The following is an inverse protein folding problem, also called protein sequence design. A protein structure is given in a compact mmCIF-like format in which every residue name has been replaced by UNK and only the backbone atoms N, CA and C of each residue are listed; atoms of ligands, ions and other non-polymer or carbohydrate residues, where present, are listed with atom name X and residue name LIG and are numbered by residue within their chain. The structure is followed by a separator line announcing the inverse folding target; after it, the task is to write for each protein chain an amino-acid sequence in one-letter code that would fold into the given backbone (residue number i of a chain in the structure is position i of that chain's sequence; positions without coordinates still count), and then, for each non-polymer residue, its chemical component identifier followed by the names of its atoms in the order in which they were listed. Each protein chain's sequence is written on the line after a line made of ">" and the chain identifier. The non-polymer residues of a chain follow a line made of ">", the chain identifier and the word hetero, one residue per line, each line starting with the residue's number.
data_IF_262427070682
#
_entry.id   IF_262427070682
#
_cell.length_a   1.000
_cell.length_b   1.000
_cell.length_c   1.000
_cell.angle_alpha   90.00
_cell.angle_beta   90.00
_cell.angle_gamma   90.00
#
_symmetry.space_group_name_H-M   'P 1'
#
loop_
_entity.id
_entity.type
_entity.pdbx_description
1 polymer ?
#
# COMPACT_ATOMS: atom_id res chain seq x y z
N UNK A 1 -12.21 19.11 -9.06
CA UNK A 1 -12.52 17.58 -8.80
C UNK A 1 -12.70 17.14 -7.58
N UNK A 2 -11.69 17.62 -6.70
CA UNK A 2 -11.80 17.39 -5.19
C UNK A 2 -13.40 17.37 -4.39
N UNK A 3 -14.43 17.99 -5.01
CA UNK A 3 -15.96 18.26 -4.73
C UNK A 3 -16.54 17.09 -4.90
N UNK A 4 -16.25 16.09 -5.57
CA UNK A 4 -16.44 14.81 -6.14
C UNK A 4 -16.51 13.76 -5.12
N UNK A 5 -14.93 14.11 -4.22
CA UNK A 5 -14.62 12.83 -3.79
C UNK A 5 -15.13 13.04 -2.30
N UNK A 6 -15.52 14.74 -2.00
CA UNK A 6 -16.31 14.62 -0.57
C UNK A 6 -17.43 14.65 -0.40
N UNK A 7 -18.20 14.35 -1.95
CA UNK A 7 -19.65 14.00 -2.09
C UNK A 7 -20.43 13.19 -0.85
N UNK A 8 -21.05 13.28 0.22
CA UNK A 8 -21.50 11.89 1.05
C UNK A 8 -22.58 11.00 0.66
N UNK A 9 -23.59 11.27 -0.33
CA UNK A 9 -24.63 11.02 -0.52
C UNK A 9 -24.75 9.74 -1.89
N UNK A 10 -23.73 9.79 -2.91
CA UNK A 10 -23.13 8.93 -3.90
C UNK A 10 -22.03 8.26 -3.66
N UNK A 11 -21.94 6.93 -3.63
CA UNK A 11 -20.41 5.71 -3.96
C UNK A 11 -20.16 5.59 -5.40
N UNK A 12 -20.94 5.94 -6.44
CA UNK A 12 -20.62 6.67 -7.54
C UNK A 12 -19.79 7.45 -7.99
N UNK A 13 -20.36 8.48 -7.87
CA UNK A 13 -20.00 9.64 -7.65
C UNK A 13 -18.11 9.96 -7.33
N UNK A 14 -17.99 9.05 -5.77
CA UNK A 14 -16.74 9.04 -5.51
C UNK A 14 -15.31 8.12 -5.97
N UNK A 15 -16.68 7.11 -6.82
CA UNK A 15 -15.75 5.61 -7.14
C UNK A 15 -14.96 6.30 -8.64
N UNK A 16 -16.05 6.53 -9.81
CA UNK A 16 -15.81 7.11 -10.51
C UNK A 16 -14.48 8.32 -11.15
N UNK A 17 -14.61 9.04 -10.13
CA UNK A 17 -13.41 10.50 -10.10
C UNK A 17 -11.59 9.39 -9.63
N UNK A 18 -11.69 8.35 -8.71
CA UNK A 18 -11.03 7.70 -8.42
C UNK A 18 -10.28 6.80 -9.34
N UNK A 19 -11.29 6.66 -10.39
CA UNK A 19 -10.54 6.14 -11.47
C UNK A 19 -10.12 6.42 -12.31
N UNK A 20 -11.07 7.59 -12.99
CA UNK A 20 -10.14 7.99 -13.70
C UNK A 20 -9.14 8.97 -13.28
N UNK A 21 -8.99 9.20 -11.84
CA UNK A 21 -7.24 10.13 -11.13
C UNK A 21 -6.21 8.89 -11.77
N UNK A 22 -6.85 7.13 -11.64
CA UNK A 22 -5.53 6.54 -11.59
C UNK A 22 -5.09 5.94 -12.80
N UNK A 23 -6.36 6.35 -14.24
CA UNK A 23 -6.25 6.80 -15.15
C UNK A 23 -5.22 7.86 -15.93
N UNK A 24 -5.38 8.87 -15.74
CA UNK A 24 -4.57 10.17 -15.94
C UNK A 24 -2.93 10.33 -14.93
N UNK A 25 -3.12 10.10 -13.89
CA UNK A 25 -1.77 9.43 -13.55
C UNK A 25 -1.14 8.18 -13.98
N UNK A 26 -1.71 6.96 -14.48
CA UNK A 26 -1.03 6.01 -15.07
C UNK A 26 -0.55 6.47 -16.95
N UNK A 27 -1.55 7.72 -17.27
CA UNK A 27 -1.03 8.20 -18.56
C UNK A 27 0.04 9.50 -18.82
N UNK A 28 0.05 10.25 -17.67
CA UNK A 28 1.04 11.00 -17.58
C UNK A 28 1.52 11.72 -15.84
N UNK A 29 2.44 11.15 -16.25
CA UNK A 29 3.24 11.79 -14.37
C UNK A 29 2.86 12.85 -13.91
N UNK A 30 3.08 14.27 -14.82
CA UNK A 30 2.95 15.48 -14.60
C UNK A 30 1.47 15.76 -13.75
N UNK A 31 0.24 14.86 -14.18
CA UNK A 31 -0.50 14.27 -13.38
C UNK A 31 -0.68 14.53 -11.79
N UNK A 32 0.97 13.37 -11.48
CA UNK A 32 1.08 13.74 -10.13
C UNK A 32 1.26 14.49 -9.42
N UNK A 33 1.76 15.51 -9.90
CA UNK A 33 2.21 17.16 -9.28
C UNK A 33 1.11 17.86 -9.38
N UNK A 34 -0.02 18.11 -9.85
CA UNK A 34 -1.00 18.69 -9.78
C UNK A 34 -1.82 18.14 -8.60
N UNK A 35 -1.90 16.89 -8.28
CA UNK A 35 -2.14 16.07 -7.35
C UNK A 35 -1.74 16.26 -6.35
N UNK A 36 -0.61 16.97 -6.23
CA UNK A 36 0.17 17.02 -4.68
C UNK A 36 -0.46 18.19 -4.20
N UNK A 37 -0.66 19.23 -5.16
CA UNK A 37 -1.19 20.62 -4.77
C UNK A 37 -1.91 20.73 -4.44
N UNK A 38 -3.22 20.01 -4.53
CA UNK A 38 -4.24 19.60 -3.82
C UNK A 38 -4.42 19.68 -2.53
N UNK A 39 -4.68 20.49 -2.01
CA UNK A 39 -5.02 20.42 -0.53
C UNK A 39 -6.28 19.33 -0.13
N UNK A 40 -5.74 18.27 1.12
CA UNK A 40 -6.67 17.60 1.33
C UNK A 40 -6.31 16.33 0.40
N UNK A 41 -5.81 15.97 -0.34
CA UNK A 41 -6.27 14.90 -1.34
C UNK A 41 -5.81 13.33 -0.38
N UNK A 42 -4.64 13.87 0.42
CA UNK A 42 -4.08 12.48 0.83
C UNK A 42 -4.98 11.68 1.76
N UNK A 43 -5.95 12.71 3.14
CA UNK A 43 -7.01 12.88 3.66
C UNK A 43 -8.06 11.66 2.89
N UNK A 44 -8.33 12.01 1.88
CA UNK A 44 -9.64 11.85 1.01
C UNK A 44 -9.24 10.35 0.88
N UNK A 45 -7.98 10.41 -0.21
CA UNK A 45 -7.41 8.48 -0.16
C UNK A 45 -7.46 7.93 0.72
N UNK A 46 -6.66 8.41 2.03
CA UNK A 46 -7.10 7.51 2.98
C UNK A 46 -8.07 7.42 3.47
N UNK A 47 -9.76 8.19 3.96
CA UNK A 47 -10.26 7.71 4.24
C UNK A 47 -11.48 6.80 3.14
N UNK A 48 -10.70 6.90 1.86
CA UNK A 48 -11.45 5.77 0.89
C UNK A 48 -10.69 4.42 0.95
N UNK A 49 -9.18 4.35 1.78
CA UNK A 49 -8.90 3.20 1.70
C UNK A 49 -9.66 2.71 2.98
N UNK A 50 -9.80 3.32 3.97
CA UNK A 50 -10.57 3.20 5.15
C UNK A 50 -11.56 2.81 5.15
N UNK A 51 -12.63 3.28 4.33
CA UNK A 51 -14.00 2.89 3.98
C UNK A 51 -14.36 2.58 2.50
N UNK A 52 -14.06 0.92 2.30
CA UNK A 52 -13.82 0.44 1.17
C UNK A 52 -14.90 0.57 0.80
N UNK A 53 -15.41 1.13 -0.38
CA UNK A 53 -16.66 1.51 -1.23
C UNK A 53 -17.08 0.72 -1.93
N UNK A 54 -15.59 0.02 -3.26
CA UNK A 54 -15.64 -1.02 -3.73
C UNK A 54 -13.94 -1.63 -3.94
N UNK A 55 -13.50 -2.66 -4.13
CA UNK A 55 -12.96 -3.29 -4.51
C UNK A 55 -11.55 -2.33 -5.70
N UNK A 56 -12.50 -1.91 -6.63
CA UNK A 56 -11.55 -1.32 -7.60
C UNK A 56 -10.95 0.52 -7.32
N UNK A 57 -12.15 0.75 -6.79
CA UNK A 57 -12.06 2.10 -5.80
C UNK A 57 -10.60 1.87 -5.04
N UNK A 58 -10.63 1.06 -4.42
CA UNK A 58 -9.29 0.47 -3.09
C UNK A 58 -8.27 0.57 -3.94
N UNK A 59 -8.28 -0.28 -4.74
CA UNK A 59 -7.13 -0.51 -5.70
C UNK A 59 -6.78 1.01 -6.55
N UNK A 60 -7.49 1.43 -6.73
CA UNK A 60 -7.11 2.81 -7.49
C UNK A 60 -6.51 3.65 -6.57
N UNK A 61 -6.96 3.56 -5.53
CA UNK A 61 -6.67 5.12 -4.42
C UNK A 61 -5.06 4.29 -3.70
N UNK A 62 -5.31 2.69 -3.77
CA UNK A 62 -3.48 2.52 -3.73
C UNK A 62 -2.36 3.18 -4.73
N UNK A 63 -2.71 2.72 -6.08
CA UNK A 63 -1.89 3.42 -6.91
C UNK A 63 -2.00 4.39 -7.42
N UNK A 64 -2.49 5.29 -6.89
CA UNK A 64 -2.87 6.91 -6.82
C UNK A 64 -1.19 7.42 -5.78
N UNK A 65 -1.59 6.45 -4.25
CA UNK A 65 -1.25 6.86 -3.20
C UNK A 65 0.31 6.19 -3.51
N UNK A 66 0.90 5.06 -4.03
CA UNK A 66 2.01 4.61 -4.34
C UNK A 66 2.84 6.03 -5.66
N UNK A 67 2.57 5.79 -6.40
CA UNK A 67 2.53 7.84 -7.39
C UNK A 67 2.82 8.70 -6.40
N UNK A 68 2.17 9.08 -5.64
CA UNK A 68 2.49 10.62 -4.89
C UNK A 68 3.75 10.10 -3.91
N UNK A 69 3.53 9.11 -3.55
CA UNK A 69 4.82 8.40 -2.49
C UNK A 69 5.92 8.62 -3.22
N UNK A 70 6.34 7.70 -4.32
CA UNK A 70 7.35 7.20 -5.41
C UNK A 70 7.63 8.62 -6.08
N UNK A 71 7.17 9.88 -6.53
CA UNK A 71 7.52 11.34 -6.70
C UNK A 71 8.88 11.57 -6.28
N UNK A 72 9.71 11.84 -7.30
CA UNK A 72 11.05 11.90 -6.73
C UNK A 72 10.65 13.35 -6.05
N UNK A 73 9.81 14.56 -6.15
CA UNK A 73 9.81 15.49 -5.63
C UNK A 73 9.51 16.01 -3.62
N UNK A 74 10.70 16.77 -3.67
CA UNK A 74 10.56 17.22 -2.01
C UNK A 74 9.14 16.89 -1.04
N UNK A 75 8.04 17.04 -1.86
CA UNK A 75 6.55 17.37 -0.94
C UNK A 75 6.38 15.47 -0.87
N UNK A 76 7.37 14.52 -1.28
CA UNK A 76 6.64 13.34 -1.81
C UNK A 76 7.35 12.73 -0.16
N UNK A 77 8.41 13.02 0.46
CA UNK A 77 8.68 12.42 1.73
C UNK A 77 7.62 13.07 2.85
N UNK A 78 6.96 14.30 2.83
CA UNK A 78 6.34 14.73 3.43
C UNK A 78 4.67 14.28 3.48
N UNK A 79 4.45 13.96 2.44
CA UNK A 79 2.95 13.19 2.17
C UNK A 79 3.22 11.81 2.53
N UNK A 80 4.42 11.54 2.53
CA UNK A 80 4.61 9.60 3.17
C UNK A 80 4.24 9.95 4.47
N UNK A 81 5.01 10.26 5.39
CA UNK A 81 4.88 11.19 6.43
C UNK A 81 3.34 11.36 6.84
N UNK A 82 2.48 12.28 6.16
CA UNK A 82 1.41 12.58 6.14
C UNK A 82 0.25 11.11 6.72
N UNK A 83 0.81 10.36 5.59
CA UNK A 83 0.17 8.84 5.86
C UNK A 83 0.97 8.01 6.49
N UNK A 84 2.00 7.84 6.88
CA UNK A 84 1.97 7.08 8.57
C UNK A 84 1.70 7.82 9.84
N UNK A 85 1.28 9.05 9.83
CA UNK A 85 0.19 9.72 11.20
C UNK A 85 -0.36 9.10 10.75
N UNK A 86 -1.49 8.82 10.04
CA UNK A 86 -2.98 8.76 10.03
C UNK A 86 -2.95 7.36 9.87
N UNK A 87 -1.75 5.81 9.81
CA UNK A 87 -1.88 4.63 10.29
C UNK A 87 -2.38 4.79 9.08
N UNK A 88 -1.75 4.40 7.64
CA UNK A 88 -2.16 3.97 6.32
C UNK A 88 -0.76 2.80 7.29
N UNK A 89 -0.30 2.44 7.30
CA UNK A 89 0.79 1.09 7.77
C UNK A 89 -0.55 -0.19 8.19
N UNK A 90 -1.39 0.09 9.22
CA UNK A 90 -2.04 -0.34 9.59
C UNK A 90 -3.42 -1.17 8.90
N UNK A 91 -4.17 -0.16 7.86
CA UNK A 91 -5.05 -0.25 6.99
C UNK A 91 -4.22 -1.04 5.73
N UNK A 92 -2.72 -0.83 5.25
CA UNK A 92 -2.52 -2.03 4.34
C UNK A 92 -2.46 -3.68 5.57
N UNK A 93 -2.00 -3.63 6.37
CA UNK A 93 -2.13 -4.86 6.96
C UNK A 93 -3.34 -5.91 6.91
N UNK A 94 -4.23 -4.94 7.30
CA UNK A 94 -5.31 -5.04 7.32
C UNK A 94 -6.10 -5.33 5.56
N UNK A 95 -5.91 -4.80 4.59
CA UNK A 95 -5.81 -5.46 3.35
C UNK A 95 -5.02 -6.11 3.06
N UNK A 96 -4.21 -6.39 3.58
CA UNK A 96 -2.76 -7.49 3.37
C UNK A 96 -3.46 -9.18 3.78
N UNK A 97 -4.36 -9.09 4.96
CA UNK A 97 -4.93 -10.33 5.70
C UNK A 97 -6.52 -10.82 5.12
N UNK A 98 -7.19 -9.73 4.08
CA UNK A 98 -8.22 -10.53 2.96
C UNK A 98 -8.05 -10.50 1.76
N UNK A 99 -6.85 -9.28 1.18
CA UNK A 99 -7.20 -8.57 0.22
C UNK A 99 -6.67 -9.73 -1.33
N UNK A 100 -7.92 -9.55 -1.90
CA UNK A 100 -7.05 -10.49 -3.35
C UNK A 100 -5.52 -10.07 -3.61
N UNK A 101 -4.78 -11.12 -4.53
CA UNK A 101 -3.77 -11.08 -4.80
C UNK A 101 -3.06 -9.21 -5.69
N UNK A 102 -4.22 -8.91 -6.46
CA UNK A 102 -3.57 -8.04 -7.29
C UNK A 102 -3.94 -6.32 -6.67
N UNK A 103 -4.42 -6.05 -5.24
CA UNK A 103 -4.80 -5.41 -4.55
C UNK A 103 -3.38 -5.53 -3.55
N UNK A 104 -3.42 -6.93 -2.92
CA UNK A 104 -2.00 -6.76 -1.88
C UNK A 104 -0.81 -6.81 -2.58
N UNK A 105 -0.62 -6.93 -4.16
CA UNK A 105 0.99 -6.66 -4.43
C UNK A 105 0.64 -4.84 -4.49
N UNK A 106 -0.60 -4.13 -5.03
CA UNK A 106 0.01 -2.77 -4.59
C UNK A 106 0.03 -2.73 -3.58
N UNK A 107 -0.86 -2.79 -2.58
CA UNK A 107 -0.68 -2.45 -1.03
C UNK A 107 0.94 -2.62 -0.46
N UNK A 108 1.72 -3.92 -1.01
CA UNK A 108 2.85 -4.25 -0.60
C UNK A 108 4.32 -2.89 -1.12
N UNK A 109 3.34 -2.47 -2.80
CA UNK A 109 4.06 -1.41 -3.35
C UNK A 109 4.40 -0.20 -2.52
N UNK A 110 3.37 0.16 -2.00
CA UNK A 110 2.50 1.37 -0.89
C UNK A 110 3.65 0.94 0.42
N UNK A 111 3.94 0.35 0.74
CA UNK A 111 4.83 -0.25 1.87
C UNK A 111 5.87 -0.18 1.89
N UNK A 112 6.26 -1.10 1.10
CA UNK A 112 8.06 -0.80 0.36
C UNK A 112 8.63 0.92 0.41
N UNK A 113 7.70 1.51 0.01
CA UNK A 113 7.86 3.23 -0.46
C UNK A 113 7.79 3.51 0.86
N UNK A 114 6.59 3.37 1.59
CA UNK A 114 6.75 4.07 3.30
C UNK A 114 8.28 3.15 3.85
N UNK A 115 8.27 2.31 4.18
CA UNK A 115 9.13 2.28 4.51
C UNK A 115 11.09 1.65 4.26
N UNK A 116 10.93 2.56 3.42
CA UNK A 116 12.04 3.15 2.52
C UNK A 116 12.92 5.04 3.84
N UNK A 117 11.54 5.24 4.31
CA UNK A 117 11.82 6.19 5.34
C UNK A 117 12.21 5.62 6.65
N UNK A 118 12.73 6.27 7.51
CA UNK A 118 13.20 5.95 8.73
C UNK A 118 11.43 5.84 9.81
N UNK A 119 11.28 6.85 9.54
CA UNK A 119 9.45 6.49 10.36
C UNK A 119 8.79 5.56 10.05
N UNK A 120 9.06 5.05 8.89
CA UNK A 120 8.22 4.43 8.06
C UNK A 120 8.31 3.08 8.86
N UNK A 121 9.41 2.95 8.80
CA UNK A 121 10.11 1.44 9.45
C UNK A 121 9.73 1.43 11.08
N UNK A 122 9.95 2.14 11.76
CA UNK A 122 9.70 2.49 13.10
C UNK A 122 8.31 1.85 13.40
N UNK A 123 7.48 3.01 13.04
CA UNK A 123 5.64 2.32 12.62
C UNK A 123 5.52 1.37 12.34
N UNK A 124 6.29 0.73 11.25
CA UNK A 124 6.00 -0.89 10.91
C UNK A 124 6.56 -2.02 11.90
N UNK A 125 7.67 -1.87 12.30
CA UNK A 125 8.03 -2.36 13.41
C UNK A 125 7.23 -2.26 15.11
N UNK A 126 6.52 -1.35 15.09
CA UNK A 126 5.46 -1.55 16.51
C UNK A 126 4.33 -2.13 16.45
N UNK A 127 4.07 -2.53 15.52
CA UNK A 127 3.16 -3.90 15.14
C UNK A 127 3.35 -5.23 14.94
N UNK A 128 3.82 -5.91 15.71
CA UNK A 128 4.46 -6.91 16.12
C UNK A 128 3.44 -8.37 14.72
N UNK A 129 2.82 -7.89 14.25
CA UNK A 129 2.13 -8.42 13.12
C UNK A 129 2.67 -8.48 11.91
N UNK A 130 3.07 -6.94 11.56
CA UNK A 130 3.52 -7.01 10.32
C UNK A 130 4.69 -7.67 9.70
N UNK A 131 5.58 -7.94 10.41
CA UNK A 131 6.88 -8.91 10.03
C UNK A 131 6.56 -9.82 9.44
N UNK A 132 5.68 -10.63 10.05
CA UNK A 132 4.96 -11.91 9.92
C UNK A 132 4.14 -11.98 8.94
N UNK A 133 3.66 -11.34 8.86
CA UNK A 133 2.56 -10.94 7.82
C UNK A 133 2.85 -10.41 6.07
N UNK A 134 4.13 -9.61 5.92
CA UNK A 134 5.21 -9.54 5.44
C UNK A 134 5.92 -10.38 4.78
N UNK A 135 6.15 -11.50 5.21
CA UNK A 135 7.29 -12.22 4.66
C UNK A 135 6.65 -13.39 4.55
N UNK A 136 5.68 -13.52 5.07
CA UNK A 136 4.07 -14.52 4.49
C UNK A 136 3.82 -14.28 3.06
N UNK A 137 3.39 -13.32 3.09
CA UNK A 137 2.68 -12.82 1.68
C UNK A 137 3.76 -12.35 0.97
N UNK A 138 5.87 -11.85 0.79
CA UNK A 138 6.02 -11.64 -0.30
C UNK A 138 6.64 -12.95 -0.30
N UNK A 139 7.34 -14.18 0.56
CA UNK A 139 7.89 -15.15 0.45
C UNK A 139 6.96 -16.08 -0.31
N UNK A 140 5.49 -16.82 0.32
CA UNK A 140 4.63 -17.81 -0.29
C UNK A 140 3.57 -16.68 -1.62
N UNK A 141 3.93 -15.95 -1.41
CA UNK A 141 2.78 -15.20 -2.58
C UNK A 141 3.17 -14.44 -3.76
N UNK A 142 3.91 -13.80 -3.52
CA UNK A 142 5.16 -12.62 -4.84
C UNK A 142 5.78 -13.18 -5.16
N UNK A 143 6.47 -13.09 -6.65
CA UNK A 143 7.34 -13.37 -7.24
C UNK A 143 8.28 -12.80 -6.79
N UNK A 144 8.25 -11.38 -6.30
CA UNK A 144 9.37 -10.35 -5.60
C UNK A 144 9.58 -10.98 -4.06
N UNK A 145 11.38 -11.28 -4.39
CA UNK A 145 11.95 -11.63 -3.37
C UNK A 145 12.92 -10.46 -2.94
N UNK A 146 13.00 -9.40 -3.17
CA UNK A 146 14.12 -8.58 -3.51
C UNK A 146 14.12 -7.42 -2.32
N UNK A 147 12.22 -7.23 -2.11
CA UNK A 147 12.10 -5.59 -1.47
C UNK A 147 12.15 -6.30 -0.21
N UNK A 148 11.63 -7.73 0.30
CA UNK A 148 12.04 -8.18 1.98
C UNK A 148 13.19 -7.74 2.85
N UNK A 149 14.40 -7.63 1.87
CA UNK A 149 15.63 -7.35 2.38
C UNK A 149 15.95 -5.70 2.15
N UNK A 150 15.05 -5.18 1.82
CA UNK A 150 14.96 -3.29 2.10
C UNK A 150 14.29 -3.28 3.50
N UNK A 151 12.70 -3.63 3.41
CA UNK A 151 12.65 -3.53 4.59
C UNK A 151 12.53 -4.05 6.00
N UNK A 152 13.01 -5.57 6.02
CA UNK A 152 13.89 -6.32 7.20
C UNK A 152 15.07 -5.91 7.29
N UNK A 153 16.34 -5.17 6.78
CA UNK A 153 17.09 -5.89 6.68
C UNK A 153 18.17 -6.83 6.74
N UNK A 154 19.22 -7.07 6.45
CA UNK A 154 20.12 -8.39 6.29
C UNK A 154 19.70 -9.33 7.33
N UNK A 155 20.13 -8.60 8.53
CA UNK A 155 19.69 -9.45 9.65
C UNK A 155 18.67 -10.17 10.18
N UNK A 156 17.42 -9.53 9.80
CA UNK A 156 15.71 -10.60 10.72
C UNK A 156 15.67 -11.48 9.26
N UNK A 157 15.92 -10.70 7.89
CA UNK A 157 16.27 -11.71 6.74
C UNK A 157 16.92 -13.09 6.41
N UNK A 158 18.14 -12.98 6.99
CA UNK A 158 18.67 -14.22 7.05
C UNK A 158 17.92 -15.21 7.99
N UNK A 159 17.87 -14.78 9.37
CA UNK A 159 17.42 -15.52 10.53
C UNK A 159 16.19 -16.24 10.38
N UNK A 160 15.01 -14.87 9.60
CA UNK A 160 13.75 -15.46 9.24
C UNK A 160 13.22 -16.38 7.83
N UNK A 161 14.50 -16.37 6.90
CA UNK A 161 14.12 -17.01 5.54
C UNK A 161 14.01 -18.87 6.06
N UNK A 162 15.11 -19.19 6.81
CA UNK A 162 15.09 -20.57 7.04
C UNK A 162 13.68 -21.26 7.40
N UNK A 163 13.00 -20.27 8.61
CA UNK A 163 11.90 -21.25 8.98
C UNK A 163 10.49 -20.56 8.19
N UNK A 164 10.40 -19.71 7.49
CA UNK A 164 9.42 -19.38 6.63
C UNK A 164 9.48 -19.75 5.21
N UNK A 165 10.42 -20.14 4.21
CA UNK A 165 10.76 -21.28 3.48
C UNK A 165 10.01 -22.59 3.30
N UNK A 166 10.60 -23.20 5.26
CA UNK A 166 9.89 -24.55 5.40
C UNK A 166 8.39 -24.27 5.87
N UNK A 167 7.45 -23.55 6.22
CA UNK A 167 6.27 -22.94 6.11
C UNK A 167 5.58 -22.62 5.04
N UNK A 168 6.12 -22.43 3.49
CA UNK A 168 5.47 -22.19 2.47
C UNK A 168 5.67 -23.32 1.93
N UNK A 169 6.88 -24.11 1.86
CA UNK A 169 6.35 -25.52 1.54
C UNK A 169 5.42 -26.46 2.06
N UNK A 170 5.17 -26.49 3.28
CA UNK A 170 4.31 -27.21 3.84
C UNK A 170 3.01 -26.59 4.04
N UNK A 171 2.51 -25.23 3.21
CA UNK A 171 1.58 -24.62 2.79
C UNK A 171 0.88 -25.54 1.39
N UNK A 172 2.28 -25.66 0.30
CA UNK A 172 1.99 -25.73 -0.78
C UNK A 172 1.56 -27.80 -0.93
N UNK A 173 1.42 -28.55 0.32
CA UNK A 173 0.99 -29.91 0.01
C UNK A 173 -0.63 -29.63 0.23
N UNK A 174 -1.25 -28.82 0.85
CA UNK A 174 -2.62 -29.07 1.30
C UNK A 174 -3.74 -27.71 0.18
N UNK A 175 -3.66 -27.95 -1.16
CA UNK A 175 -4.27 -27.49 -1.96
C UNK A 175 -5.18 -28.52 -2.92
N UNK A 176 -5.15 -29.48 -2.87
CA UNK A 176 -5.62 -30.35 -3.64
C UNK A 176 -6.40 -31.29 -2.66
N UNK A 177 -7.96 -31.35 -3.56
CA UNK A 177 -8.95 -31.56 -2.31
C UNK A 177 -9.71 -30.12 -2.15
#
# INVERSE_FOLDING_TARGET
>A
MVWFLKSENDLSSRQNPICVLKELISADQACVDGLMEIQDIEETLFHTVKVPICPKATKASLVIIYNMIKSSKEKSGEIALRFIRMGLIHLILEILVDGDKSVCEKALGVMDSICSLEEGRENAYENALTVPLLVKRYVCRTRQRNSLFRVFGSFAWEKMRVPLLRQCNLGLSRSYW
#
